data_IF_910725216682
#
_entry.id   IF_910725216682
#
_cell.length_a   1.000
_cell.length_b   1.000
_cell.length_c   1.000
_cell.angle_alpha   90.00
_cell.angle_beta   90.00
_cell.angle_gamma   90.00
#
_symmetry.space_group_name_H-M   'P 1'
#
loop_
_entity.id
_entity.type
_entity.pdbx_description
1 polymer ?
#
# COMPACT_ATOMS: atom_id res chain seq x y z
N UNK A 1 25.28 -0.16 -5.72
CA UNK A 1 24.88 -0.64 -4.41
C UNK A 1 24.77 0.89 -3.82
N UNK A 2 23.30 0.52 -2.72
CA UNK A 2 22.89 1.77 -1.93
C UNK A 2 23.69 2.44 -0.89
N UNK A 3 24.14 3.61 -1.50
CA UNK A 3 24.81 4.36 -0.07
C UNK A 3 24.18 3.61 1.28
N UNK A 4 25.07 3.99 2.78
CA UNK A 4 25.14 2.93 4.11
C UNK A 4 24.02 3.63 4.73
N UNK A 5 23.81 4.75 4.17
CA UNK A 5 22.92 5.38 5.24
C UNK A 5 20.86 5.18 4.90
N UNK A 6 21.16 4.85 3.35
CA UNK A 6 20.35 4.41 2.99
C UNK A 6 19.60 3.24 3.50
N UNK A 7 20.51 2.29 3.48
CA UNK A 7 19.92 0.43 4.07
C UNK A 7 20.16 0.92 5.51
N UNK A 8 20.54 1.73 6.10
CA UNK A 8 20.47 1.96 7.37
C UNK A 8 18.60 2.36 7.46
N UNK A 9 18.37 3.81 6.96
CA UNK A 9 17.01 4.00 7.14
C UNK A 9 15.98 3.36 6.66
N UNK A 10 15.65 2.50 5.20
CA UNK A 10 14.78 1.78 4.31
C UNK A 10 15.45 0.27 4.57
N UNK A 11 15.49 -0.14 5.25
CA UNK A 11 15.12 -1.58 5.50
C UNK A 11 14.05 -2.62 5.84
N UNK A 12 14.00 -3.93 5.10
CA UNK A 12 12.74 -4.43 5.21
C UNK A 12 12.73 -4.91 6.86
N UNK A 13 11.38 -5.22 7.68
CA UNK A 13 11.20 -5.58 8.53
C UNK A 13 11.87 -6.65 8.77
N UNK A 14 12.45 -7.28 10.18
CA UNK A 14 13.23 -8.67 10.16
C UNK A 14 11.45 -9.27 11.22
N UNK A 15 11.05 -10.36 10.27
CA UNK A 15 10.55 -11.34 10.92
C UNK A 15 10.56 -11.61 12.50
N UNK A 16 10.51 -10.74 13.64
CA UNK A 16 10.57 -11.51 14.93
C UNK A 16 9.26 -12.01 14.98
N UNK A 17 9.98 -13.55 15.74
CA UNK A 17 9.14 -14.62 16.21
C UNK A 17 7.68 -14.11 17.19
N UNK A 18 7.43 -12.77 17.29
CA UNK A 18 6.69 -12.23 18.31
C UNK A 18 5.92 -11.09 17.58
N UNK A 19 4.84 -11.36 18.78
CA UNK A 19 3.35 -10.51 18.25
C UNK A 19 4.16 -8.96 18.70
N UNK A 20 5.18 -8.90 18.34
CA UNK A 20 6.14 -7.01 18.24
C UNK A 20 5.97 -6.55 17.20
N UNK A 21 5.55 -7.33 16.37
CA UNK A 21 5.69 -7.01 14.81
C UNK A 21 3.93 -5.82 14.57
N UNK A 22 3.04 -5.97 15.15
CA UNK A 22 2.08 -5.20 14.96
C UNK A 22 2.01 -4.01 16.45
N UNK A 23 1.52 -3.02 15.59
CA UNK A 23 0.74 -1.82 16.29
C UNK A 23 0.14 -2.60 17.13
N UNK A 24 0.00 -1.40 18.74
CA UNK A 24 -1.26 -1.59 19.22
C UNK A 24 -3.06 -1.55 18.55
N UNK A 25 -2.35 -0.68 17.89
CA UNK A 25 -3.86 0.35 17.21
C UNK A 25 -3.80 -1.05 16.09
N UNK A 26 -3.79 -2.27 16.01
CA UNK A 26 -4.13 -3.26 15.01
C UNK A 26 -4.84 -4.68 16.23
N UNK A 27 -3.18 -4.97 16.87
CA UNK A 27 -3.69 -5.93 17.73
C UNK A 27 -4.53 -5.22 18.71
N UNK A 28 -4.70 -4.13 19.36
CA UNK A 28 -5.93 -4.43 20.12
C UNK A 28 -7.77 -4.12 19.42
N UNK A 29 -7.43 -4.41 18.12
CA UNK A 29 -8.74 -3.78 17.12
C UNK A 29 -9.18 -4.93 16.75
N UNK A 30 -10.34 -5.51 17.55
CA UNK A 30 -11.19 -6.96 16.64
C UNK A 30 -11.45 -6.71 15.58
N UNK A 31 -11.72 -5.51 14.81
CA UNK A 31 -11.76 -5.84 13.48
C UNK A 31 -10.79 -6.32 12.64
N UNK A 32 -9.54 -5.96 13.11
CA UNK A 32 -8.87 -6.28 12.12
C UNK A 32 -7.30 -7.10 12.57
N UNK A 33 -7.69 -7.42 14.27
CA UNK A 33 -6.57 -8.85 14.20
C UNK A 33 -7.73 -9.87 15.04
N UNK A 34 -7.02 -11.15 14.48
CA UNK A 34 -5.81 -11.74 14.11
C UNK A 34 -5.71 -11.72 12.72
N UNK A 35 -7.03 -11.28 11.59
CA UNK A 35 -6.68 -11.12 10.26
C UNK A 35 -6.15 -11.12 9.69
N UNK A 36 -4.61 -10.14 9.92
CA UNK A 36 -3.78 -9.33 9.11
C UNK A 36 -2.56 -9.43 9.59
N UNK A 37 -2.49 -10.76 11.13
CA UNK A 37 -1.37 -11.17 11.60
C UNK A 37 -0.07 -10.94 10.94
N UNK A 38 0.19 -11.43 9.89
CA UNK A 38 1.10 -11.72 8.92
C UNK A 38 1.58 -10.48 7.87
N UNK A 39 0.79 -9.47 7.89
CA UNK A 39 0.82 -8.45 7.33
C UNK A 39 2.34 -7.92 7.73
N UNK A 40 3.08 -7.28 6.75
CA UNK A 40 4.12 -6.39 6.89
C UNK A 40 3.88 -5.30 6.97
N UNK A 41 2.96 -4.99 6.45
CA UNK A 41 2.52 -3.03 5.67
C UNK A 41 1.79 -3.31 4.93
N UNK A 42 2.15 -2.32 4.23
CA UNK A 42 1.70 -1.17 2.47
C UNK A 42 2.15 -1.10 1.68
N UNK A 43 2.03 -1.97 0.60
CA UNK A 43 2.79 -1.45 -0.79
C UNK A 43 1.70 -0.55 -1.65
N UNK A 44 2.42 0.41 -2.55
CA UNK A 44 1.84 0.84 -3.75
C UNK A 44 2.54 1.13 -4.75
N UNK A 45 2.39 2.52 -5.74
CA UNK A 45 3.07 3.16 -6.51
C UNK A 45 2.66 4.47 -6.04
N UNK A 46 3.63 5.02 -6.57
CA UNK A 46 3.64 6.71 -6.38
C UNK A 46 3.98 7.47 -7.91
N UNK A 47 3.69 8.77 -8.06
CA UNK A 47 4.21 9.20 -9.00
C UNK A 47 4.68 10.12 -8.57
N UNK A 48 6.21 10.72 -8.98
CA UNK A 48 6.90 11.64 -8.65
C UNK A 48 7.85 12.47 -10.43
N UNK A 49 7.72 13.41 -10.01
CA UNK A 49 7.77 14.28 -10.87
C UNK A 49 9.48 14.21 -11.94
N UNK A 50 9.00 14.26 -13.00
CA UNK A 50 10.38 14.34 -13.97
C UNK A 50 10.64 15.13 -15.03
N UNK A 51 11.65 15.30 -15.05
CA UNK A 51 12.53 16.11 -16.18
C UNK A 51 13.38 15.47 -16.89
N UNK A 52 12.82 14.43 -18.09
CA UNK A 52 13.46 14.04 -19.31
C UNK A 52 13.86 14.38 -20.44
N UNK A 53 15.03 14.84 -20.88
CA UNK A 53 15.09 15.08 -22.68
C UNK A 53 14.11 14.86 -23.07
N UNK A 54 13.90 16.05 -24.06
CA UNK A 54 12.29 16.06 -25.10
C UNK A 54 12.26 14.69 -25.43
N UNK A 55 13.44 13.82 -25.99
CA UNK A 55 13.45 12.74 -26.81
C UNK A 55 12.74 11.29 -25.62
N UNK A 56 13.16 11.73 -25.13
CA UNK A 56 12.40 10.48 -23.88
C UNK A 56 11.31 10.89 -23.41
N UNK A 57 10.08 11.97 -23.42
CA UNK A 57 9.53 12.26 -22.76
C UNK A 57 8.29 11.36 -22.60
N UNK A 58 8.11 10.67 -23.94
CA UNK A 58 7.19 9.77 -24.12
C UNK A 58 7.03 8.82 -23.37
N UNK A 59 8.40 8.09 -22.43
CA UNK A 59 8.54 6.53 -21.30
C UNK A 59 8.05 7.42 -20.22
N UNK A 60 7.91 8.83 -20.08
CA UNK A 60 8.12 9.16 -18.55
C UNK A 60 6.46 9.70 -18.56
N UNK A 61 5.79 9.63 -19.86
CA UNK A 61 4.13 10.28 -19.37
C UNK A 61 3.51 8.95 -19.06
N UNK A 62 2.76 9.54 -17.72
CA UNK A 62 1.95 8.96 -16.69
C UNK A 62 0.28 8.93 -17.61
N UNK A 63 -0.44 7.83 -16.80
CA UNK A 63 -1.83 7.88 -17.63
C UNK A 63 -2.85 9.08 -17.60
N UNK A 64 -2.15 9.84 -16.66
CA UNK A 64 -2.27 11.56 -16.50
C UNK A 64 -1.78 12.63 -17.18
N UNK A 65 -1.20 12.12 -18.19
CA UNK A 65 -0.21 12.69 -19.31
C UNK A 65 0.94 13.94 -18.44
N UNK A 66 1.18 13.48 -17.05
CA UNK A 66 2.47 14.11 -16.63
C UNK A 66 3.87 13.52 -16.67
N UNK A 67 4.79 14.03 -16.45
CA UNK A 67 6.17 13.34 -17.05
C UNK A 67 6.46 13.31 -15.47
N UNK A 68 6.90 11.72 -15.21
CA UNK A 68 7.19 11.50 -14.11
C UNK A 68 7.40 10.19 -13.89
N UNK A 69 8.94 9.47 -12.98
CA UNK A 69 8.83 8.39 -12.41
C UNK A 69 7.49 7.81 -12.00
N UNK A 70 7.36 6.41 -12.65
CA UNK A 70 6.85 5.60 -11.31
C UNK A 70 7.73 5.14 -10.26
N UNK A 71 7.37 5.31 -8.75
CA UNK A 71 7.91 4.68 -7.59
C UNK A 71 7.24 3.30 -6.89
N UNK A 72 7.63 2.33 -6.83
CA UNK A 72 6.96 1.37 -5.95
C UNK A 72 7.67 1.57 -3.99
N UNK A 73 7.10 2.11 -3.81
CA UNK A 73 6.98 1.42 -2.23
C UNK A 73 6.90 1.02 -0.97
N UNK A 74 7.09 0.12 0.21
CA UNK A 74 6.62 -0.11 1.05
C UNK A 74 6.53 0.16 2.19
N UNK A 75 6.02 0.46 2.97
CA UNK A 75 5.86 1.22 4.47
C UNK A 75 5.35 -0.19 5.20
N UNK A 76 5.66 0.25 6.85
CA UNK A 76 5.23 -0.29 8.04
C UNK A 76 4.26 -0.03 8.99
N UNK A 77 3.62 -0.33 9.37
CA UNK A 77 2.67 0.23 10.25
C UNK A 77 2.46 1.70 10.97
N UNK A 78 3.42 2.03 10.96
CA UNK A 78 4.32 3.05 11.47
C UNK A 78 4.62 3.78 10.57
N UNK A 79 4.01 4.40 9.60
CA UNK A 79 4.55 5.36 8.56
C UNK A 79 6.06 4.92 8.06
N UNK A 80 6.86 4.22 8.09
CA UNK A 80 7.82 4.31 7.98
C UNK A 80 8.49 3.53 6.58
N UNK A 81 8.78 4.25 5.59
CA UNK A 81 9.26 3.09 4.13
C UNK A 81 10.31 2.61 4.56
N UNK A 82 9.99 1.02 4.31
CA UNK A 82 10.82 0.07 4.33
C UNK A 82 11.22 -0.88 3.17
N UNK A 83 10.93 -0.73 2.40
CA UNK A 83 11.74 -0.59 0.49
C UNK A 83 11.13 0.35 -0.02
N UNK A 84 12.05 0.17 -1.49
CA UNK A 84 11.74 1.32 -2.16
C UNK A 84 12.12 0.96 -4.06
N UNK A 85 11.09 0.93 -4.61
CA UNK A 85 11.59 0.61 -6.29
C UNK A 85 11.58 1.97 -7.15
N UNK A 86 12.59 2.68 -7.26
CA UNK A 86 12.47 3.89 -7.56
C UNK A 86 13.30 3.84 -9.50
N UNK A 87 13.01 5.05 -9.90
CA UNK A 87 13.34 5.51 -11.74
C UNK A 87 12.91 4.62 -12.27
N UNK A 88 11.88 4.25 -12.16
CA UNK A 88 11.01 3.52 -13.36
C UNK A 88 10.33 4.34 -14.20
N UNK A 89 9.86 4.39 -15.03
CA UNK A 89 9.56 5.51 -16.20
C UNK A 89 7.91 5.71 -15.75
N UNK A 90 7.50 6.78 -16.08
CA UNK A 90 5.74 6.95 -15.77
C UNK A 90 5.22 6.34 -16.79
N UNK A 91 5.37 5.47 -17.55
CA UNK A 91 4.33 4.71 -18.28
C UNK A 91 4.66 3.47 -17.90
N UNK A 92 5.54 2.97 -16.98
CA UNK A 92 5.69 1.58 -16.52
C UNK A 92 4.39 1.48 -15.32
N UNK A 93 3.55 0.53 -15.46
CA UNK A 93 2.54 0.32 -14.39
C UNK A 93 3.12 -0.61 -13.23
N UNK A 94 2.37 -0.37 -11.95
CA UNK A 94 3.01 -0.56 -10.44
C UNK A 94 2.88 -1.92 -10.67
N UNK A 95 2.01 -2.90 -11.65
CA UNK A 95 2.31 -4.40 -11.59
C UNK A 95 3.51 -5.08 -12.25
N UNK A 96 3.35 -4.31 -13.05
CA UNK A 96 5.41 -4.53 -13.84
C UNK A 96 6.49 -4.15 -12.91
N UNK A 97 6.50 -2.81 -12.33
CA UNK A 97 7.35 -2.32 -11.62
C UNK A 97 7.32 -3.63 -9.68
N UNK A 98 6.73 -3.93 -10.00
CA UNK A 98 6.33 -4.72 -8.68
C UNK A 98 6.38 -6.55 -8.99
N UNK A 99 6.31 -6.81 -10.23
CA UNK A 99 6.72 -8.34 -10.75
C UNK A 99 8.07 -8.38 -10.70
N UNK A 100 9.30 -7.27 -11.06
CA UNK A 100 10.30 -6.45 -11.28
C UNK A 100 10.75 -7.04 -9.79
N UNK A 101 10.40 -6.16 -8.87
CA UNK A 101 10.26 -5.77 -7.38
C UNK A 101 10.53 -7.15 -6.80
N UNK A 102 9.39 -7.66 -6.88
CA UNK A 102 9.19 -9.60 -6.25
C UNK A 102 10.31 -10.54 -6.71
N UNK A 103 11.29 -10.33 -7.89
CA UNK A 103 11.48 -11.65 -8.29
C UNK A 103 13.45 -10.92 -7.93
N UNK A 104 13.85 -10.09 -7.78
CA UNK A 104 15.38 -9.05 -7.18
C UNK A 104 15.08 -8.59 -6.27
N UNK A 105 14.52 -7.88 -5.68
CA UNK A 105 15.07 -6.49 -4.78
C UNK A 105 13.84 -6.61 -3.35
N UNK A 106 12.90 -7.25 -3.31
CA UNK A 106 11.95 -7.54 -2.62
C UNK A 106 11.77 -8.71 -2.08
N UNK A 107 12.59 -9.10 -1.02
CA UNK A 107 12.65 -10.90 -0.52
C UNK A 107 10.87 -10.63 0.53
N UNK A 108 10.34 -11.77 -0.08
CA UNK A 108 9.25 -11.11 1.39
C UNK A 108 9.43 -12.80 1.98
N UNK A 109 9.50 -13.17 3.24
CA UNK A 109 9.79 -14.02 3.67
C UNK A 109 8.80 -15.31 3.66
N UNK A 110 8.66 -16.13 4.04
CA UNK A 110 7.58 -17.53 3.81
C UNK A 110 6.76 -17.02 4.56
N UNK A 111 5.33 -16.94 4.25
CA UNK A 111 4.02 -16.81 5.12
C UNK A 111 3.78 -15.87 5.13
N UNK A 112 4.35 -14.73 5.20
CA UNK A 112 4.28 -12.82 4.92
C UNK A 112 4.36 -12.44 3.97
N UNK A 113 3.50 -11.49 4.35
CA UNK A 113 2.46 -10.45 2.97
C UNK A 113 2.75 -9.03 3.36
N UNK A 114 2.35 -8.27 2.05
CA UNK A 114 1.88 -7.02 1.99
C UNK A 114 0.58 -6.66 1.72
N UNK A 115 0.24 -5.81 1.75
CA UNK A 115 -1.46 -5.19 1.30
C UNK A 115 -0.88 -4.32 -0.23
N UNK A 116 -1.69 -4.94 -0.89
CA UNK A 116 -1.94 -4.22 -2.24
C UNK A 116 -2.93 -3.74 -2.94
N UNK A 117 -3.08 -2.59 -3.83
CA UNK A 117 -4.35 -2.00 -4.07
C UNK A 117 -4.50 -3.19 -5.55
N UNK A 118 -5.99 -3.41 -5.75
CA UNK A 118 -6.66 -4.37 -6.89
C UNK A 118 -5.52 -4.28 -8.04
N UNK A 119 -4.79 -3.28 -8.34
CA UNK A 119 -4.48 -3.10 -9.53
C UNK A 119 -2.99 -4.24 -10.11
N UNK A 120 -2.56 -4.74 -8.52
CA UNK A 120 -1.52 -5.77 -8.12
C UNK A 120 -1.91 -7.19 -8.51
N UNK A 121 -0.74 -8.22 -9.08
CA UNK A 121 -1.30 -9.68 -8.95
C UNK A 121 -1.27 -9.88 -7.48
N UNK A 122 -2.70 -11.19 -7.41
CA UNK A 122 -2.56 -11.38 -6.41
C UNK A 122 -1.16 -12.95 -5.91
N UNK A 123 -0.67 -12.56 -4.93
CA UNK A 123 0.73 -13.84 -4.84
C UNK A 123 0.81 -13.90 -3.70
N UNK A 124 1.80 -15.24 -3.07
CA UNK A 124 1.87 -15.46 -2.08
C UNK A 124 2.66 -14.28 -0.63
N UNK A 125 3.55 -13.36 -1.89
CA UNK A 125 4.16 -12.01 -0.91
C UNK A 125 2.79 -10.91 -0.19
N UNK A 126 1.78 -10.83 -1.97
CA UNK A 126 0.89 -9.99 -1.95
C UNK A 126 -0.58 -10.12 -1.99
N UNK A 127 -1.42 -9.29 -0.83
CA UNK A 127 -2.53 -9.65 -0.44
C UNK A 127 -3.23 -8.38 -1.51
N UNK A 128 -4.30 -8.03 -2.24
CA UNK A 128 -4.80 -7.51 -2.89
C UNK A 128 -6.61 -8.01 -2.59
N UNK A 129 -7.37 -7.11 -2.97
CA UNK A 129 -9.05 -6.88 -2.85
C UNK A 129 -9.41 -7.61 -3.51
N UNK A 130 -10.62 -8.26 -2.97
CA UNK A 130 -11.56 -9.01 -4.29
C UNK A 130 -12.13 -7.60 -5.04
N UNK A 131 -11.55 -7.87 -6.46
CA UNK A 131 -11.99 -6.92 -7.80
C UNK A 131 -13.69 -6.92 -7.79
N UNK A 132 -14.32 -5.95 -8.48
CA UNK A 132 -15.66 -6.10 -8.65
C UNK A 132 -16.75 -6.14 -7.52
N UNK A 133 -15.82 -5.81 -6.17
CA UNK A 133 -16.51 -5.81 -5.16
C UNK A 133 -16.20 -4.42 -4.26
N UNK A 134 -17.38 -3.57 -3.86
CA UNK A 134 -17.28 -2.52 -2.91
C UNK A 134 -15.80 -2.45 -2.03
N UNK A 135 -15.07 -1.03 -2.27
CA UNK A 135 -14.22 -1.17 -1.75
C UNK A 135 -13.24 0.20 -0.95
N UNK A 136 -13.91 1.22 -1.70
CA UNK A 136 -13.73 2.75 -1.57
C UNK A 136 -14.53 3.10 -0.21
N UNK A 137 -13.31 3.35 1.06
CA UNK A 137 -13.80 3.92 2.09
C UNK A 137 -14.86 5.14 2.10
N UNK A 138 -14.96 5.94 1.25
CA UNK A 138 -15.82 7.02 0.67
C UNK A 138 -16.88 6.31 0.44
N UNK A 139 -17.10 5.58 -0.06
CA UNK A 139 -18.53 4.32 -0.31
C UNK A 139 -19.04 4.01 1.01
N UNK A 140 -18.45 3.78 2.07
CA UNK A 140 -19.04 3.34 3.69
C UNK A 140 -19.65 4.53 4.30
N UNK A 141 -18.67 5.89 4.10
CA UNK A 141 -18.95 6.97 4.56
C UNK A 141 -20.95 7.73 4.79
N UNK A 142 -20.77 7.27 3.36
CA UNK A 142 -22.01 8.72 2.64
C UNK A 142 -23.27 7.63 3.24
N UNK A 143 -23.28 6.21 3.39
CA UNK A 143 -25.00 5.63 3.91
C UNK A 143 -24.75 4.60 5.15
N UNK A 144 -23.55 4.79 6.01
CA UNK A 144 -23.61 4.58 6.93
C UNK A 144 -24.10 2.69 6.75
N UNK A 145 -23.17 2.03 5.87
CA UNK A 145 -23.73 0.94 5.39
C UNK A 145 -23.00 -0.15 6.04
N UNK A 146 -23.39 -0.93 6.37
CA UNK A 146 -22.86 -2.54 7.01
C UNK A 146 -22.55 -3.37 5.43
N UNK A 147 -21.25 -3.97 5.95
CA UNK A 147 -20.65 -4.92 4.58
C UNK A 147 -21.80 -6.53 4.72
N UNK A 148 -22.38 -6.36 3.68
CA UNK A 148 -22.95 -7.03 3.02
C UNK A 148 -22.99 -8.62 3.28
N UNK A 149 -21.42 -8.99 2.81
CA UNK A 149 -21.02 -10.04 2.43
C UNK A 149 -19.71 -10.25 3.39
N UNK A 150 -18.91 -11.49 3.30
CA UNK A 150 -17.50 -11.50 3.35
C UNK A 150 -16.51 -10.83 2.53
N UNK A 151 -16.78 -10.69 1.36
CA UNK A 151 -15.73 -9.91 0.48
C UNK A 151 -15.87 -8.55 0.67
N UNK A 152 -16.80 -7.97 0.64
CA UNK A 152 -17.24 -6.38 1.09
C UNK A 152 -16.43 -5.86 2.87
N UNK A 153 -16.68 -6.97 3.89
CA UNK A 153 -15.93 -6.96 4.73
C UNK A 153 -14.51 -6.98 4.68
N UNK A 154 -14.29 -7.93 3.79
CA UNK A 154 -12.77 -7.84 4.32
C UNK A 154 -12.07 -7.09 3.03
N UNK A 155 -12.64 -6.42 1.98
CA UNK A 155 -12.16 -5.27 1.46
C UNK A 155 -12.00 -3.84 2.05
N UNK A 156 -13.13 -3.78 2.98
CA UNK A 156 -13.09 -2.64 3.92
C UNK A 156 -12.29 -2.74 5.21
N UNK A 157 -11.91 -3.61 5.47
CA UNK A 157 -10.61 -3.68 6.30
C UNK A 157 -8.98 -3.98 6.07
N UNK A 158 -9.30 -4.51 4.65
CA UNK A 158 -7.80 -4.27 3.82
C UNK A 158 -7.87 -2.74 3.03
N UNK A 159 -8.99 -2.21 3.03
CA UNK A 159 -8.62 -1.18 2.78
C UNK A 159 -8.69 0.22 3.91
N UNK A 160 -8.69 0.02 5.01
CA UNK A 160 -8.47 0.52 6.27
C UNK A 160 -7.00 0.21 6.99
N UNK A 161 -6.52 -0.78 6.25
CA UNK A 161 -5.06 -1.00 6.66
C UNK A 161 -4.20 -0.42 5.41
N UNK A 162 -4.40 -0.51 4.12
CA UNK A 162 -3.60 -0.30 3.03
C UNK A 162 -3.44 1.34 3.34
N UNK A 163 -4.65 1.88 3.35
CA UNK A 163 -4.41 3.12 4.19
C UNK A 163 -2.84 4.35 4.00
N UNK A 164 -2.69 3.47 5.29
CA UNK A 164 -1.31 3.39 5.60
C UNK A 164 -0.40 4.40 5.01
N UNK A 165 -0.28 3.37 3.59
CA UNK A 165 0.95 4.02 2.44
C UNK A 165 0.85 5.24 1.74
N UNK A 166 -0.53 5.37 1.53
CA UNK A 166 -1.41 6.46 1.02
C UNK A 166 -0.84 7.97 1.78
N UNK A 167 -1.15 7.42 2.93
CA UNK A 167 -0.89 8.83 3.99
C UNK A 167 0.46 8.75 4.46
N UNK A 168 1.42 7.80 3.77
CA UNK A 168 2.92 7.76 4.24
C UNK A 168 3.08 8.65 3.18
N UNK A 169 3.06 8.49 1.97
CA UNK A 169 3.65 9.32 0.73
C UNK A 169 2.53 10.77 0.50
N UNK A 170 1.18 10.79 0.84
CA UNK A 170 1.27 12.01 1.23
C UNK A 170 1.70 12.95 2.05
N UNK A 171 1.75 12.16 3.64
CA UNK A 171 3.08 13.40 4.28
C UNK A 171 4.42 13.63 3.85
N UNK A 172 4.94 12.38 2.74
CA UNK A 172 6.00 12.49 2.52
C UNK A 172 6.32 13.90 1.46
N UNK A 173 5.49 13.44 0.57
CA UNK A 173 5.07 14.37 -0.21
C UNK A 173 4.57 15.92 -0.02
N UNK A 174 3.86 16.30 0.99
CA UNK A 174 3.65 17.77 1.64
C UNK A 174 5.15 18.22 2.23
N UNK A 175 6.00 17.23 3.07
CA UNK A 175 7.33 17.62 3.57
C UNK A 175 7.99 17.99 2.72
N UNK A 176 8.27 17.62 1.73
CA UNK A 176 9.23 17.22 0.76
C UNK A 176 8.60 17.88 -1.26
N UNK A 177 8.29 18.76 -0.77
CA UNK A 177 7.57 19.39 -2.02
C UNK A 177 8.53 19.15 -3.35
N UNK A 178 9.54 19.22 -3.59
CA UNK A 178 10.60 19.20 -4.40
C UNK A 178 9.63 17.47 -5.42
N UNK A 179 9.63 16.73 -4.48
CA UNK A 179 8.57 15.43 -5.33
C UNK A 179 7.49 15.47 -6.31
N UNK A 180 6.69 16.72 -5.91
CA UNK A 180 5.82 17.17 -6.97
C UNK A 180 6.18 18.14 -8.08
N UNK A 181 7.16 19.02 -7.85
CA UNK A 181 7.85 19.99 -8.49
C UNK A 181 8.49 19.61 -9.51
N UNK A 182 9.67 18.58 -9.06
CA UNK A 182 10.76 18.15 -9.55
C UNK A 182 11.88 18.76 -9.46
N UNK A 183 12.69 18.70 -9.99
CA UNK A 183 14.02 19.57 -10.38
C UNK A 183 14.96 19.25 -11.56
N UNK A 184 15.59 20.16 -12.28
CA UNK A 184 16.45 19.82 -13.48
C UNK A 184 17.90 19.18 -13.29
N UNK A 185 17.81 18.17 -12.67
CA UNK A 185 19.14 17.37 -12.57
C UNK A 185 19.06 16.34 -13.88
N UNK A 186 20.24 15.77 -14.10
CA UNK A 186 19.94 14.31 -15.07
C UNK A 186 19.01 13.15 -14.40
N UNK A 187 18.24 12.33 -15.35
CA UNK A 187 17.30 11.56 -14.66
C UNK A 187 17.86 10.40 -14.03
N UNK A 188 19.54 9.69 -14.07
CA UNK A 188 19.60 8.76 -13.19
C UNK A 188 19.83 9.91 -11.56
N UNK A 189 20.07 11.21 -11.62
CA UNK A 189 20.15 11.56 -10.03
C UNK A 189 18.97 12.10 -9.90
N UNK A 190 17.79 12.80 -10.74
CA UNK A 190 16.35 12.40 -10.25
C UNK A 190 15.71 11.14 -9.34
N UNK A 191 16.15 9.72 -10.23
CA UNK A 191 15.43 8.92 -9.72
C UNK A 191 16.26 8.23 -8.38
N UNK A 192 17.24 9.09 -7.71
CA UNK A 192 17.82 9.02 -6.26
C UNK A 192 16.70 9.89 -5.74
N UNK A 193 16.11 10.98 -5.67
CA UNK A 193 15.14 11.49 -5.20
C UNK A 193 14.29 10.94 -4.04
N UNK A 194 13.64 10.44 -4.50
CA UNK A 194 12.75 9.62 -3.81
C UNK A 194 13.21 9.13 -2.72
N UNK A 195 14.03 8.13 -2.95
CA UNK A 195 14.67 7.27 -2.01
C UNK A 195 15.78 8.23 -1.17
N UNK A 196 16.34 9.05 -1.54
CA UNK A 196 16.83 10.20 -0.61
C UNK A 196 15.81 10.79 0.72
N UNK A 197 15.06 11.23 0.25
CA UNK A 197 13.72 12.30 0.89
C UNK A 197 13.28 10.88 1.73
N UNK A 198 12.64 9.83 1.32
CA UNK A 198 12.23 8.49 1.79
C UNK A 198 13.07 8.66 3.37
N UNK A 199 14.35 8.20 3.03
CA UNK A 199 15.52 7.96 3.93
C UNK A 199 15.31 9.28 4.55
N UNK A 200 15.51 10.39 4.77
CA UNK A 200 15.39 11.21 5.18
C UNK A 200 13.68 11.16 6.22
N UNK A 201 13.16 10.83 5.70
CA UNK A 201 11.59 11.18 5.96
C UNK A 201 11.47 9.97 7.42
N UNK A 202 12.05 9.00 7.01
CA UNK A 202 11.87 8.05 8.26
C UNK A 202 13.19 8.13 9.24
N UNK A 203 13.97 9.35 9.23
CA UNK A 203 15.32 9.36 9.94
C UNK A 203 14.08 10.68 11.00
N UNK A 204 13.44 11.55 10.50
CA UNK A 204 12.67 12.95 11.18
C UNK A 204 11.31 11.96 12.24
N UNK A 205 10.90 10.68 11.36
CA UNK A 205 10.08 10.41 11.64
C UNK A 205 10.38 9.10 13.26
N UNK A 206 11.77 8.85 13.17
CA UNK A 206 12.32 7.94 14.28
C UNK A 206 12.77 9.37 15.80
N UNK A 207 13.12 10.53 15.07
CA UNK A 207 13.69 10.99 16.05
C UNK A 207 13.64 12.77 16.10
N UNK A 208 12.10 13.13 15.34
CA UNK A 208 11.53 14.37 15.25
C UNK A 208 10.52 14.67 16.13
N UNK A 209 9.98 15.53 16.38
CA UNK A 209 8.98 16.09 17.60
C UNK A 209 7.64 15.48 16.87
N UNK A 210 6.83 15.42 17.72
CA UNK A 210 5.28 14.56 17.30
C UNK A 210 4.35 15.98 16.42
N UNK A 211 4.57 17.56 16.31
CA UNK A 211 4.29 18.56 15.29
C UNK A 211 5.24 18.39 14.16
N UNK A 212 6.23 17.47 13.97
CA UNK A 212 6.68 17.19 12.61
C UNK A 212 5.47 16.43 11.30
N UNK A 213 4.52 15.39 12.31
CA UNK A 213 3.48 14.86 12.05
C UNK A 213 2.44 14.69 12.43
N UNK A 214 1.77 15.91 13.05
CA UNK A 214 0.19 16.38 13.61
C UNK A 214 -0.32 15.58 12.15
N UNK A 215 -1.34 14.96 12.86
CA UNK A 215 -2.14 14.50 11.18
C UNK A 215 -3.36 15.64 11.71
N UNK A 216 -2.75 16.44 10.80
CA UNK A 216 -4.16 17.31 10.11
C UNK A 216 -5.47 16.42 10.05
N UNK A 217 -6.42 16.00 10.43
CA UNK A 217 -7.70 15.47 10.39
C UNK A 217 -7.93 14.73 9.06
N UNK A 218 -8.59 13.60 9.01
CA UNK A 218 -8.68 12.45 7.94
C UNK A 218 -9.62 12.85 6.86
N UNK A 219 -9.74 14.52 6.75
CA UNK A 219 -10.18 15.26 5.48
C UNK A 219 -9.28 16.10 4.43
N UNK A 220 -7.67 15.85 4.48
CA UNK A 220 -6.88 16.68 3.48
C UNK A 220 -6.50 15.36 2.97
N UNK A 221 -6.96 14.40 2.35
CA UNK A 221 -6.24 13.99 1.43
C UNK A 221 -5.85 14.72 0.38
N UNK A 222 -4.69 15.23 -0.09
CA UNK A 222 -4.58 16.33 -1.21
C UNK A 222 -4.99 15.50 -2.27
N UNK A 223 -5.66 16.48 -3.24
CA UNK A 223 -6.10 15.82 -4.63
C UNK A 223 -5.11 15.19 -5.51
N UNK A 224 -4.60 13.88 -5.35
CA UNK A 224 -3.34 13.37 -6.30
C UNK A 224 -3.88 11.97 -6.51
N UNK A 225 -4.72 11.38 -6.45
CA UNK A 225 -5.14 10.57 -7.39
C UNK A 225 -6.48 9.76 -7.27
N UNK A 226 -7.41 9.88 -8.27
CA UNK A 226 -8.85 9.72 -8.62
C UNK A 226 -8.86 8.07 -8.10
N UNK A 227 -9.67 8.14 -8.05
CA UNK A 227 -10.54 6.64 -7.46
C UNK A 227 -9.79 5.97 -8.88
N UNK A 228 -9.29 4.81 -8.99
CA UNK A 228 -9.19 3.87 -10.17
C UNK A 228 -10.81 3.91 -10.67
N UNK A 229 -11.57 4.86 -11.76
CA UNK A 229 -11.76 4.45 -12.71
C UNK A 229 -12.36 3.10 -13.01
N UNK A 230 -12.64 2.48 -12.90
CA UNK A 230 -13.18 0.65 -13.92
C UNK A 230 -12.24 0.60 -15.31
N UNK A 231 -10.88 0.35 -15.01
CA UNK A 231 -10.26 0.22 -16.38
C UNK A 231 -10.75 -0.94 -16.80
N UNK A 232 -11.03 -0.82 -17.89
CA UNK A 232 -11.17 -2.24 -19.24
C UNK A 232 -11.01 -3.10 -18.18
N UNK A 233 -11.62 -4.66 -18.38
CA UNK A 233 -11.00 -5.73 -17.83
C UNK A 233 -9.68 -6.28 -18.15
N UNK A 234 -8.40 -5.63 -17.79
CA UNK A 234 -7.39 -6.58 -18.43
C UNK A 234 -6.67 -7.63 -17.84
N UNK A 235 -7.47 -8.68 -18.11
CA UNK A 235 -6.78 -9.90 -17.72
C UNK A 235 -5.68 -10.47 -17.94
N UNK A 236 -4.94 -8.73 -18.38
CA UNK A 236 -3.69 -9.68 -18.25
C UNK A 236 -2.72 -9.17 -17.07
N UNK A 237 -3.86 -8.70 -16.07
CA UNK A 237 -3.21 -8.79 -14.54
C UNK A 237 -3.24 -9.53 -13.56
N UNK A 238 -4.04 -10.91 -14.44
CA UNK A 238 -4.52 -11.85 -13.69
C UNK A 238 -3.33 -12.95 -13.59
N UNK A 239 -2.42 -12.65 -14.81
CA UNK A 239 -0.96 -13.80 -15.07
C UNK A 239 -0.19 -12.77 -15.18
N UNK A 240 0.04 -12.00 -14.25
CA UNK A 240 1.74 -11.40 -14.38
C UNK A 240 3.13 -12.15 -14.39
N UNK A 241 3.85 -12.41 -15.02
CA UNK A 241 4.46 -13.20 -16.36
C UNK A 241 5.31 -14.30 -15.10
N UNK A 242 5.03 -13.70 -13.62
CA UNK A 242 5.91 -14.64 -12.72
C UNK A 242 5.35 -14.82 -11.44
N UNK A 243 3.69 -15.03 -11.13
CA UNK A 243 2.35 -15.73 -10.35
C UNK A 243 2.67 -16.64 -10.97
N UNK A 244 2.46 -18.17 -10.55
CA UNK A 244 2.19 -19.03 -10.98
C UNK A 244 0.33 -18.92 -10.94
N UNK A 245 0.05 -19.86 -11.27
CA UNK A 245 -1.38 -20.88 -11.57
C UNK A 245 -1.75 -21.33 -9.91
N UNK A 246 -1.04 -21.66 -9.61
CA UNK A 246 -1.07 -22.54 -8.77
C UNK A 246 -0.36 -21.93 -6.88
N UNK A 247 0.29 -20.83 -7.20
CA UNK A 247 0.56 -19.74 -6.40
C UNK A 247 -0.75 -18.75 -5.73
N UNK A 248 -1.37 -18.33 -7.07
CA UNK A 248 -2.82 -17.37 -6.90
C UNK A 248 -3.94 -18.41 -6.40
N UNK A 249 -3.81 -19.64 -6.86
CA UNK A 249 -5.20 -20.35 -6.39
C UNK A 249 -5.23 -20.79 -5.28
N UNK A 250 -3.84 -20.53 -4.68
CA UNK A 250 -3.48 -21.04 -2.67
C UNK A 250 -3.53 -19.85 -2.14
N UNK A 251 -2.90 -18.27 -2.88
CA UNK A 251 -3.48 -17.05 -2.08
C UNK A 251 -4.66 -16.70 -2.06
N UNK A 252 -5.60 -17.02 -3.26
CA UNK A 252 -6.94 -16.54 -3.41
C UNK A 252 -7.72 -18.09 -2.07
N UNK A 253 -7.27 -18.88 -1.75
CA UNK A 253 -8.10 -19.80 -0.81
C UNK A 253 -7.54 -19.27 0.71
N UNK A 254 -6.24 -18.14 0.65
CA UNK A 254 -6.19 -17.84 2.09
C UNK A 254 -6.23 -16.53 2.22
N UNK A 255 -7.30 -15.89 1.31
CA UNK A 255 -7.92 -14.62 1.36
C UNK A 255 -9.12 -14.91 1.99
N UNK A 256 -9.91 -16.09 0.95
CA UNK A 256 -11.32 -16.28 1.31
C UNK A 256 -11.71 -16.65 2.97
N UNK A 257 -10.55 -17.77 3.26
CA UNK A 257 -10.58 -18.02 4.83
C UNK A 257 -10.17 -16.76 5.70
N UNK A 258 -9.51 -16.00 5.34
CA UNK A 258 -9.33 -14.23 6.23
C UNK A 258 -10.49 -14.31 5.95
N UNK A 259 -11.26 -13.73 4.96
CA UNK A 259 -12.67 -13.21 4.68
C UNK A 259 -13.91 -14.03 5.42
N UNK A 260 -13.91 -15.52 5.58
CA UNK A 260 -14.78 -16.00 6.17
C UNK A 260 -14.76 -15.98 7.31
N UNK A 261 -13.80 -16.02 8.10
CA UNK A 261 -13.29 -16.12 9.31
C UNK A 261 -13.90 -14.69 10.16
N UNK A 262 -13.55 -13.63 9.10
CA UNK A 262 -13.73 -12.26 9.36
C UNK A 262 -15.24 -11.88 9.81
N UNK A 263 -16.15 -13.05 8.83
CA UNK A 263 -17.54 -12.41 8.53
C UNK A 263 -18.05 -13.07 10.13
N UNK A 264 -17.95 -14.52 10.12
CA UNK A 264 -17.98 -14.95 11.06
C UNK A 264 -17.73 -14.42 12.35
N UNK A 265 -16.76 -13.88 12.97
CA UNK A 265 -16.31 -12.71 13.90
C UNK A 265 -17.09 -11.67 13.87
N UNK A 266 -17.70 -11.13 12.75
CA UNK A 266 -17.98 -9.61 12.77
C UNK A 266 -20.02 -10.01 13.43
N UNK A 267 -20.47 -11.17 12.79
CA UNK A 267 -21.53 -11.78 12.71
C UNK A 267 -22.01 -11.94 14.22
N UNK A 268 -21.01 -12.59 15.41
CA UNK A 268 -20.95 -13.24 16.24
C UNK A 268 -20.98 -11.49 17.37
N UNK A 269 -20.48 -10.47 17.09
CA UNK A 269 -20.07 -9.58 17.84
C UNK A 269 -21.77 -8.31 17.30
N UNK A 270 -22.44 -8.66 16.18
CA UNK A 270 -23.31 -8.19 16.02
C UNK A 270 -24.61 -8.57 16.66
N UNK A 271 -24.84 -9.93 16.97
CA UNK A 271 -25.37 -10.66 17.50
C UNK A 271 -25.23 -10.50 19.41
N UNK A 272 -23.74 -10.32 19.72
CA UNK A 272 -24.01 -9.69 21.47
C UNK A 272 -24.14 -8.01 21.18
N UNK A 273 -24.26 -7.37 20.41
CA UNK A 273 -24.70 -6.15 20.57
C UNK A 273 -26.64 -6.08 20.53
N UNK A 274 -26.97 -6.59 19.84
CA UNK A 274 -28.64 -6.58 19.34
C UNK A 274 -28.66 -7.20 21.17
N UNK A 275 -28.12 -8.17 21.78
CA UNK A 275 -28.75 -9.05 22.83
C UNK A 275 -28.42 -7.31 23.96
N UNK A 276 -27.62 -6.75 23.86
CA UNK A 276 -27.21 -5.67 24.72
C UNK A 276 -28.17 -4.65 24.87
N UNK A 277 -28.71 -4.24 23.64
CA UNK A 277 -29.37 -3.48 23.02
C UNK A 277 -31.11 -3.69 23.87
N UNK A 278 -31.37 -5.24 23.62
CA UNK A 278 -33.02 -6.03 23.49
C UNK A 278 -32.73 -6.45 25.33
N UNK A 279 -31.94 -5.82 26.05
CA UNK A 279 -31.84 -5.55 27.64
C UNK A 279 -31.99 -4.64 28.30
N UNK A 280 -31.74 -3.54 27.69
CA UNK A 280 -31.98 -2.17 28.03
C UNK A 280 -33.55 -1.39 27.81
#
# INVERSE_FOLDING_TARGET
MAPPFLNWQIHLPRPVNDETTLPPSITRNRKLYPFFYYALGAIDGTHVAAYPPSGAAKRFRDRHGNLSFNVLAACTWDMRFCYIASGWEGSASDSRVYDHARRFTLPVPDGYFYLGDAGFPLCDALLVPYRGVRYHLKEWGSANLRPRNAQELFNLRHAQLRNIIERTFGAAKRKFVIMGRGADFDIKTQAKFFPAFAAIFNFIHMYGTDDDFAEDSDDDVEQGDDPPEEGEEDDSAQLSIGVTETERNDTEKRRDLIASTMRESYQAWLAEQDAMDASD
#
